data_IF_933186529666
#
_entry.id   IF_933186529666
#
_cell.length_a   1.000
_cell.length_b   1.000
_cell.length_c   1.000
_cell.angle_alpha   90.00
_cell.angle_beta   90.00
_cell.angle_gamma   90.00
#
_symmetry.space_group_name_H-M   'P 1'
#
loop_
_entity.id
_entity.type
_entity.pdbx_description
1 polymer ?
#
# COMPACT_ATOMS: atom_id res chain seq x y z
N UNK A 1 49.65 2.61 79.06
CA UNK A 1 49.49 3.91 78.89
C UNK A 1 49.69 4.44 77.55
N UNK A 2 48.62 5.09 77.28
CA UNK A 2 47.92 6.14 76.59
C UNK A 2 47.95 5.55 75.11
N UNK A 3 47.22 4.96 74.24
CA UNK A 3 46.87 4.60 72.96
C UNK A 3 46.37 5.93 72.18
N UNK A 4 46.93 6.22 71.43
CA UNK A 4 45.96 7.48 70.16
C UNK A 4 45.90 6.53 68.86
N UNK A 5 44.53 6.61 68.71
CA UNK A 5 43.76 6.08 67.19
C UNK A 5 43.80 7.26 66.94
N UNK A 6 44.28 7.11 65.76
CA UNK A 6 43.92 8.08 64.43
C UNK A 6 42.96 7.16 63.33
N UNK A 7 42.08 7.65 63.44
CA UNK A 7 40.68 7.63 62.69
C UNK A 7 40.72 8.08 61.31
N UNK A 8 41.23 7.24 60.53
CA UNK A 8 41.07 7.93 59.00
C UNK A 8 39.94 7.65 58.85
N UNK A 9 39.03 8.94 57.77
CA UNK A 9 38.10 9.17 57.30
C UNK A 9 38.21 8.79 55.77
N UNK A 10 37.55 7.74 55.62
CA UNK A 10 37.29 7.41 53.96
C UNK A 10 36.46 8.36 53.59
N UNK A 11 36.16 9.30 52.89
CA UNK A 11 35.04 9.95 51.75
C UNK A 11 35.11 8.89 50.76
N UNK A 12 34.09 8.42 50.90
CA UNK A 12 33.63 7.49 49.82
C UNK A 12 32.16 8.15 48.88
N UNK A 13 33.19 8.45 47.78
CA UNK A 13 32.56 9.90 46.89
C UNK A 13 31.17 9.27 46.38
N UNK A 14 29.95 9.52 46.47
CA UNK A 14 28.61 8.47 45.90
C UNK A 14 28.87 9.38 44.79
N UNK A 15 29.00 9.10 43.39
CA UNK A 15 28.72 9.20 41.98
C UNK A 15 27.32 8.81 41.57
N UNK A 16 26.55 9.73 41.65
CA UNK A 16 25.27 9.26 41.00
C UNK A 16 25.09 9.21 39.80
N UNK A 17 24.46 7.87 39.45
CA UNK A 17 24.56 7.11 38.48
C UNK A 17 23.27 7.64 37.72
N UNK A 18 23.42 8.21 36.75
CA UNK A 18 22.21 8.54 35.90
C UNK A 18 21.44 7.51 35.17
N UNK A 19 20.70 7.08 35.75
CA UNK A 19 19.36 6.13 34.94
C UNK A 19 19.63 6.59 33.58
N UNK A 20 20.11 5.29 32.80
CA UNK A 20 19.66 5.15 31.06
C UNK A 20 18.60 5.64 30.79
N UNK A 21 18.31 6.60 30.09
CA UNK A 21 16.84 6.97 29.62
C UNK A 21 17.00 5.77 28.75
N UNK A 22 16.07 4.64 28.82
CA UNK A 22 15.66 3.78 27.87
C UNK A 22 14.78 4.86 26.83
N UNK A 23 15.46 5.07 25.72
CA UNK A 23 14.95 5.80 24.46
C UNK A 23 13.15 4.92 24.71
N UNK A 24 12.08 5.40 24.65
CA UNK A 24 10.86 5.05 24.66
C UNK A 24 10.99 4.44 23.47
N UNK A 25 10.24 3.45 22.58
CA UNK A 25 10.55 3.07 21.16
C UNK A 25 9.08 4.01 20.57
N UNK A 26 9.79 5.43 19.41
CA UNK A 26 9.03 6.59 19.34
C UNK A 26 8.30 5.47 18.48
N UNK A 27 6.71 5.92 18.90
CA UNK A 27 5.26 5.21 18.26
C UNK A 27 5.49 5.28 17.06
N UNK A 28 5.35 4.24 15.89
CA UNK A 28 4.89 4.49 15.13
C UNK A 28 4.36 5.15 14.02
N UNK A 29 4.59 6.57 13.65
CA UNK A 29 3.50 7.58 12.66
C UNK A 29 2.34 6.73 12.52
N UNK A 30 0.92 7.10 13.26
CA UNK A 30 0.45 6.59 12.52
C UNK A 30 -0.05 7.52 10.98
N UNK A 31 -0.50 6.72 9.98
CA UNK A 31 -0.73 7.10 8.69
C UNK A 31 -1.59 8.51 8.74
N UNK A 32 -2.45 8.34 9.67
CA UNK A 32 -3.34 9.69 9.75
C UNK A 32 -2.77 10.87 9.87
N UNK A 33 -1.43 10.67 10.49
CA UNK A 33 -0.37 12.02 10.84
C UNK A 33 0.17 12.37 9.59
N UNK A 34 0.66 11.80 8.70
CA UNK A 34 1.34 12.23 7.69
C UNK A 34 1.40 13.28 6.86
N UNK A 35 2.19 14.34 7.01
CA UNK A 35 2.21 15.35 6.76
C UNK A 35 2.86 15.74 5.12
N UNK A 36 3.36 14.80 4.50
CA UNK A 36 3.66 14.72 3.02
C UNK A 36 3.16 13.26 2.34
N UNK A 37 3.48 13.44 1.18
CA UNK A 37 3.21 11.57 0.22
C UNK A 37 4.06 11.02 0.78
N UNK A 38 5.63 10.66 1.14
CA UNK A 38 6.05 10.10 1.09
C UNK A 38 5.83 9.52 2.60
N UNK A 39 6.00 10.17 3.69
CA UNK A 39 5.21 10.04 4.96
C UNK A 39 4.36 8.62 4.92
N UNK A 40 3.64 9.41 4.56
CA UNK A 40 2.24 8.55 3.99
C UNK A 40 2.54 7.35 3.44
N UNK A 41 3.70 7.05 2.29
CA UNK A 41 3.57 6.00 1.93
C UNK A 41 4.21 4.95 2.59
N UNK A 42 5.20 5.53 3.64
CA UNK A 42 6.00 4.66 4.20
C UNK A 42 5.38 4.14 5.46
N UNK A 43 4.50 4.88 6.30
CA UNK A 43 3.34 4.44 7.00
C UNK A 43 2.70 3.41 6.45
N UNK A 44 2.17 3.51 5.84
CA UNK A 44 1.26 2.56 4.63
C UNK A 44 2.17 1.37 4.64
N UNK A 45 2.83 1.23 3.91
CA UNK A 45 3.77 0.33 3.82
C UNK A 45 4.36 -0.50 5.04
N UNK A 46 5.06 0.08 5.96
CA UNK A 46 5.10 -0.46 7.35
C UNK A 46 4.22 -1.04 7.90
N UNK A 47 2.84 -0.63 8.23
CA UNK A 47 1.57 -0.98 8.62
C UNK A 47 1.13 -2.61 8.22
N UNK A 48 1.41 -2.05 6.26
CA UNK A 48 0.84 -3.50 5.77
C UNK A 48 1.83 -4.44 6.12
N UNK A 49 3.10 -4.43 6.18
CA UNK A 49 4.15 -5.32 6.12
C UNK A 49 3.68 -6.06 7.25
N UNK A 50 4.18 -5.16 8.54
CA UNK A 50 4.02 -5.63 9.85
C UNK A 50 2.60 -6.27 10.02
N UNK A 51 1.53 -6.48 9.47
CA UNK A 51 0.48 -7.53 9.32
C UNK A 51 0.36 -8.85 8.45
N UNK A 52 1.19 -8.56 7.14
CA UNK A 52 1.31 -9.44 6.51
C UNK A 52 2.79 -10.76 6.92
N UNK A 53 3.93 -9.95 7.92
CA UNK A 53 5.22 -11.09 8.33
C UNK A 53 4.37 -11.53 9.77
N UNK A 54 3.03 -11.50 10.48
CA UNK A 54 2.43 -11.83 11.38
C UNK A 54 1.87 -13.06 11.14
N UNK A 55 1.47 -12.95 10.02
CA UNK A 55 0.32 -14.18 9.45
C UNK A 55 0.60 -14.66 8.27
N UNK A 56 1.62 -14.63 7.52
CA UNK A 56 2.01 -14.95 5.93
C UNK A 56 1.74 -15.96 5.65
N UNK A 57 2.08 -17.32 6.36
CA UNK A 57 1.48 -18.97 6.07
C UNK A 57 0.09 -19.05 6.09
N UNK A 58 -0.67 -18.59 7.07
CA UNK A 58 -2.27 -18.53 7.32
C UNK A 58 -2.76 -17.31 6.03
N UNK A 59 -2.34 -16.23 6.15
CA UNK A 59 -2.89 -15.80 4.60
C UNK A 59 -2.69 -16.35 3.09
N UNK A 60 -1.49 -17.41 2.94
CA UNK A 60 -1.96 -18.06 1.41
C UNK A 60 -2.42 -18.90 2.02
N UNK A 61 -3.46 -19.27 2.51
CA UNK A 61 -4.66 -20.10 2.38
C UNK A 61 -5.99 -19.10 2.74
N UNK A 62 -6.09 -18.02 3.24
CA UNK A 62 -7.32 -17.01 3.48
C UNK A 62 -7.03 -16.13 2.47
N UNK A 63 -7.49 -16.06 1.32
CA UNK A 63 -7.80 -14.84 0.60
C UNK A 63 -8.86 -13.88 1.36
N UNK A 64 -9.99 -14.53 2.25
CA UNK A 64 -10.24 -13.43 2.64
C UNK A 64 -9.53 -12.70 3.90
N UNK A 65 -8.87 -13.15 4.42
CA UNK A 65 -8.10 -12.60 5.82
C UNK A 65 -7.29 -11.43 5.42
N UNK A 66 -6.67 -11.73 3.98
CA UNK A 66 -5.61 -10.94 3.35
C UNK A 66 -6.39 -9.63 2.75
N UNK A 67 -7.58 -9.64 2.11
CA UNK A 67 -8.36 -8.67 2.17
C UNK A 67 -8.80 -8.00 3.12
N UNK A 68 -9.07 -8.27 4.07
CA UNK A 68 -9.53 -7.86 5.69
C UNK A 68 -8.40 -6.88 6.06
N UNK A 69 -6.77 -7.26 5.69
CA UNK A 69 -5.96 -6.70 5.66
C UNK A 69 -5.43 -5.12 5.08
N UNK A 70 -5.90 -5.83 3.50
CA UNK A 70 -5.74 -4.58 2.44
C UNK A 70 -6.95 -3.65 3.02
N UNK A 71 -7.96 -4.03 3.18
CA UNK A 71 -9.03 -3.04 3.65
C UNK A 71 -8.98 -2.27 4.91
N UNK A 72 -8.35 -2.91 5.86
CA UNK A 72 -7.86 -2.08 7.08
C UNK A 72 -6.61 -0.94 6.59
N UNK A 73 -5.12 -1.62 5.93
CA UNK A 73 -4.59 -0.98 5.85
C UNK A 73 -4.00 -0.20 4.48
N UNK A 74 -4.38 -0.43 3.83
CA UNK A 74 -4.14 -0.02 2.54
C UNK A 74 -5.50 0.98 2.06
N UNK A 75 -6.68 0.46 2.18
CA UNK A 75 -7.77 0.92 1.10
C UNK A 75 -7.98 2.21 1.18
N UNK A 76 -7.79 2.37 3.02
CA UNK A 76 -8.40 3.68 3.78
C UNK A 76 -7.71 5.06 2.91
N UNK A 77 -6.10 4.98 2.35
CA UNK A 77 -5.01 5.50 1.91
C UNK A 77 -5.23 5.63 0.07
N UNK A 78 -6.33 4.90 -0.37
CA UNK A 78 -6.80 5.12 -2.05
C UNK A 78 -7.65 5.74 -1.94
N UNK A 79 -7.68 6.79 -3.46
CA UNK A 79 -9.00 7.25 -3.80
C UNK A 79 -9.40 6.33 -4.96
N UNK A 80 -10.17 5.17 -4.08
CA UNK A 80 -11.05 4.29 -5.28
C UNK A 80 -12.05 5.17 -6.40
N UNK A 81 -12.69 6.12 -5.44
CA UNK A 81 -13.86 6.77 -6.26
C UNK A 81 -13.12 7.30 -7.41
N UNK A 82 -12.01 8.40 -7.03
CA UNK A 82 -11.08 8.47 -8.33
C UNK A 82 -10.60 7.99 -9.32
N UNK A 83 -10.34 6.93 -8.78
CA UNK A 83 -9.67 5.88 -9.63
C UNK A 83 -10.44 5.48 -10.68
N UNK A 84 -11.50 4.80 -10.06
CA UNK A 84 -13.08 4.26 -10.70
C UNK A 84 -13.02 5.80 -12.18
N UNK A 85 -13.53 7.01 -11.39
CA UNK A 85 -13.72 7.74 -12.29
C UNK A 85 -12.85 7.80 -13.51
N UNK A 86 -11.72 7.80 -13.64
CA UNK A 86 -10.39 7.72 -14.28
C UNK A 86 -10.56 6.58 -15.33
N UNK A 87 -10.46 5.20 -14.95
CA UNK A 87 -10.67 4.35 -15.70
C UNK A 87 -11.79 4.60 -16.28
N UNK A 88 -13.38 4.67 -16.09
CA UNK A 88 -14.52 5.27 -16.50
C UNK A 88 -14.22 6.42 -17.69
N UNK A 89 -13.90 7.32 -17.39
CA UNK A 89 -13.74 8.19 -18.14
C UNK A 89 -14.93 8.39 -18.72
N UNK A 90 -15.24 8.71 -20.16
CA UNK A 90 -15.96 9.59 -20.51
C UNK A 90 -17.50 9.04 -20.20
N UNK A 91 -17.87 7.56 -19.69
CA UNK A 91 -18.56 6.80 -19.46
C UNK A 91 -19.13 7.17 -17.87
N UNK A 92 -18.41 7.75 -17.15
CA UNK A 92 -18.41 8.19 -15.92
C UNK A 92 -19.99 8.85 -15.47
N UNK A 93 -19.16 9.81 -16.28
CA UNK A 93 -20.72 11.28 -16.45
C UNK A 93 -22.01 10.73 -16.43
N UNK A 94 -22.08 9.50 -17.11
CA UNK A 94 -23.68 9.01 -17.54
C UNK A 94 -24.06 8.00 -16.66
N UNK A 95 -23.16 7.56 -15.77
CA UNK A 95 -23.28 6.45 -15.12
C UNK A 95 -24.01 6.93 -14.26
N UNK A 96 -25.04 6.59 -13.29
CA UNK A 96 -26.06 6.79 -12.08
C UNK A 96 -24.89 6.64 -11.11
N UNK A 97 -25.62 7.37 -10.01
CA UNK A 97 -24.87 7.30 -8.58
C UNK A 97 -24.30 6.06 -8.35
N UNK A 98 -25.56 4.92 -8.30
CA UNK A 98 -25.69 3.54 -8.15
C UNK A 98 -25.34 2.91 -8.79
N UNK A 99 -24.47 2.75 -10.29
CA UNK A 99 -23.53 2.15 -10.97
C UNK A 99 -22.32 2.43 -11.27
N UNK A 100 -21.85 3.86 -10.68
CA UNK A 100 -20.54 4.13 -10.41
C UNK A 100 -20.11 3.31 -8.61
N UNK A 101 -21.31 3.80 -7.84
CA UNK A 101 -20.54 2.98 -6.54
C UNK A 101 -20.34 1.66 -6.91
N UNK A 102 -21.20 0.54 -7.27
CA UNK A 102 -21.36 -1.13 -7.86
C UNK A 102 -20.20 -1.12 -8.87
N UNK A 103 -19.70 -0.37 -9.49
CA UNK A 103 -18.86 -0.45 -10.63
C UNK A 103 -17.38 -0.32 -9.78
N UNK A 104 -17.18 1.02 -8.62
CA UNK A 104 -15.69 0.75 -7.34
C UNK A 104 -15.39 -0.06 -7.01
N UNK A 105 -16.96 -0.93 -6.71
CA UNK A 105 -16.97 -1.86 -5.67
C UNK A 105 -16.03 -3.09 -6.34
N UNK A 106 -17.03 -3.41 -7.26
CA UNK A 106 -16.52 -4.55 -8.35
C UNK A 106 -15.06 -4.62 -8.96
N UNK A 107 -15.03 -3.04 -9.53
CA UNK A 107 -13.50 -3.13 -10.16
C UNK A 107 -12.15 -3.20 -8.86
N UNK A 108 -12.68 -2.71 -7.72
CA UNK A 108 -11.66 -2.95 -6.43
C UNK A 108 -11.21 -4.04 -6.17
N UNK A 109 -12.78 -4.94 -5.91
CA UNK A 109 -12.76 -6.56 -6.16
C UNK A 109 -11.67 -7.21 -6.86
N UNK A 110 -12.03 -6.64 -7.83
CA UNK A 110 -11.56 -7.87 -9.07
C UNK A 110 -9.59 -7.09 -9.29
N UNK A 111 -9.14 -6.05 -8.62
CA UNK A 111 -7.85 -5.93 -8.45
C UNK A 111 -7.44 -6.93 -7.72
N UNK A 112 -7.96 -7.17 -6.18
CA UNK A 112 -7.91 -7.51 -5.09
C UNK A 112 -7.55 -9.29 -5.33
N UNK A 113 -8.68 -9.55 -6.17
CA UNK A 113 -8.33 -11.37 -6.59
C UNK A 113 -7.61 -11.27 -7.55
N UNK A 114 -7.20 -10.50 -8.55
CA UNK A 114 -6.11 -10.72 -9.64
C UNK A 114 -4.27 -10.61 -8.88
N UNK A 115 -4.33 -9.70 -7.88
CA UNK A 115 -3.43 -9.07 -7.35
C UNK A 115 -2.75 -9.21 -6.13
N UNK A 116 -4.06 -9.59 -4.79
CA UNK A 116 -3.81 -9.58 -3.93
C UNK A 116 -3.08 -10.40 -3.15
N UNK A 117 -2.58 -11.69 -3.99
CA UNK A 117 -1.69 -12.79 -3.43
C UNK A 117 -0.46 -12.30 -3.49
N UNK A 118 -0.10 -11.43 -4.58
CA UNK A 118 0.69 -10.77 -4.66
C UNK A 118 1.45 -9.97 -3.78
N UNK A 119 1.00 -9.44 -3.15
CA UNK A 119 1.05 -8.93 -1.45
C UNK A 119 2.11 -9.55 -0.67
N UNK A 120 1.51 -10.96 -0.86
CA UNK A 120 2.24 -11.91 0.08
C UNK A 120 3.94 -12.37 -0.31
N UNK A 121 3.89 -11.64 -1.69
CA UNK A 121 5.56 -11.56 -2.26
C UNK A 121 6.15 -10.45 -1.41
N UNK A 122 5.85 -9.18 -0.56
CA UNK A 122 6.04 -8.48 -0.54
C UNK A 122 6.58 -8.32 1.09
N UNK A 123 8.44 -8.07 1.47
CA UNK A 123 8.50 -7.75 2.53
C UNK A 123 9.85 -6.77 2.90
N UNK A 124 10.24 -6.21 3.85
CA UNK A 124 10.73 -5.16 4.50
C UNK A 124 11.84 -5.29 3.53
N UNK A 125 12.83 -6.48 3.34
CA UNK A 125 13.68 -6.24 2.73
C UNK A 125 13.96 -5.83 1.16
N UNK A 126 12.54 -6.03 0.63
CA UNK A 126 12.36 -6.30 -0.59
C UNK A 126 11.91 -4.65 -1.31
N UNK A 127 11.49 -3.90 -0.67
CA UNK A 127 10.75 -2.50 -1.28
C UNK A 127 11.37 -1.01 -0.38
N UNK A 128 11.96 -0.64 -1.57
CA UNK A 128 12.19 0.29 -0.84
C UNK A 128 12.06 1.96 -1.45
N UNK A 129 11.72 2.74 -0.63
CA UNK A 129 10.78 4.33 -0.92
C UNK A 129 11.92 5.06 -1.37
N UNK A 130 11.81 5.54 -2.52
CA UNK A 130 12.80 6.79 -2.71
C UNK A 130 13.07 7.90 -2.60
N UNK A 131 14.02 8.85 -2.42
CA UNK A 131 13.46 10.07 -1.65
C UNK A 131 12.79 10.85 -2.16
N UNK A 132 11.68 11.71 -1.99
CA UNK A 132 10.65 12.20 -2.34
C UNK A 132 11.59 13.61 -3.43
N UNK A 133 11.08 14.01 -4.44
CA UNK A 133 11.53 14.79 -5.23
C UNK A 133 10.98 16.16 -5.76
N UNK A 134 9.70 15.70 -5.08
CA UNK A 134 8.44 16.54 -5.64
C UNK A 134 8.23 18.44 -4.81
N UNK A 135 7.34 18.87 -4.91
CA UNK A 135 6.98 20.17 -4.14
C UNK A 135 5.95 19.66 -3.52
N UNK A 136 6.39 19.72 -2.15
CA UNK A 136 5.51 19.64 -0.90
C UNK A 136 4.21 20.40 -0.81
N UNK A 137 3.98 21.47 -1.41
CA UNK A 137 2.67 22.09 -1.58
C UNK A 137 2.14 22.11 -2.58
N UNK A 138 2.26 21.12 -3.86
CA UNK A 138 1.93 20.80 -4.87
C UNK A 138 0.13 19.92 -4.35
N UNK A 139 -0.84 20.02 -5.16
CA UNK A 139 -1.72 18.85 -5.51
C UNK A 139 -1.49 17.65 -5.23
N UNK A 140 -0.57 17.38 -5.80
CA UNK A 140 -0.18 16.01 -6.86
C UNK A 140 1.10 15.76 -6.44
N UNK A 141 1.22 14.47 -6.23
CA UNK A 141 2.39 13.65 -5.96
C UNK A 141 2.47 12.77 -6.87
N UNK A 142 4.24 12.14 -7.14
CA UNK A 142 4.63 10.78 -7.62
C UNK A 142 5.62 10.27 -6.09
N UNK A 143 5.23 9.41 -5.50
CA UNK A 143 6.23 8.25 -4.73
C UNK A 143 6.61 7.39 -5.64
N UNK A 144 7.84 7.06 -5.32
CA UNK A 144 8.57 6.13 -6.21
C UNK A 144 8.91 5.09 -5.10
N UNK A 145 9.02 4.29 -5.73
CA UNK A 145 9.26 2.74 -4.87
C UNK A 145 10.18 1.96 -6.04
N UNK A 146 11.57 1.13 -5.42
CA UNK A 146 11.78 -0.45 -5.85
C UNK A 146 11.49 -1.21 -5.25
N UNK A 147 11.04 -2.73 -6.06
CA UNK A 147 10.23 -3.80 -5.56
C UNK A 147 11.57 -4.25 -6.00
N UNK A 148 12.32 -5.32 -5.00
CA UNK A 148 12.96 -6.66 -5.64
C UNK A 148 12.44 -7.61 -5.29
N UNK A 149 12.50 -8.25 -6.64
CA UNK A 149 11.80 -9.75 -6.92
C UNK A 149 12.99 -10.77 -6.48
N UNK A 150 11.90 -11.67 -6.50
CA UNK A 150 12.76 -13.43 -5.41
C UNK A 150 13.98 -13.55 -6.75
N UNK A 151 14.24 -13.15 -7.68
CA UNK A 151 15.24 -13.27 -8.87
C UNK A 151 16.15 -12.18 -8.66
N UNK A 152 15.93 -11.67 -7.63
CA UNK A 152 17.18 -10.30 -7.80
C UNK A 152 17.01 -8.91 -8.48
N UNK A 153 15.78 -9.22 -9.54
CA UNK A 153 15.20 -7.99 -10.25
C UNK A 153 14.90 -7.05 -9.94
N UNK A 154 15.14 -5.60 -10.10
CA UNK A 154 14.14 -4.01 -9.18
C UNK A 154 13.55 -4.34 -10.12
N UNK A 155 12.15 -3.85 -9.46
CA UNK A 155 10.99 -3.41 -10.60
C UNK A 155 10.81 -1.62 -9.84
N UNK A 156 10.65 -0.71 -11.08
CA UNK A 156 9.93 0.30 -10.42
C UNK A 156 8.52 0.79 -10.29
N UNK A 157 7.99 0.66 -9.12
CA UNK A 157 6.35 0.85 -8.66
C UNK A 157 6.14 2.34 -8.03
N UNK A 158 5.94 2.99 -9.24
CA UNK A 158 5.63 4.05 -8.50
C UNK A 158 3.72 4.71 -8.36
N UNK A 159 3.49 5.34 -7.27
CA UNK A 159 2.31 5.31 -6.69
C UNK A 159 2.00 7.01 -7.18
N UNK A 160 0.97 7.34 -7.54
CA UNK A 160 0.27 8.89 -7.93
C UNK A 160 -0.61 8.95 -6.91
N UNK A 161 -0.48 9.94 -6.27
CA UNK A 161 -0.97 11.04 -5.33
C UNK A 161 -1.67 12.14 -5.52
N UNK A 162 -2.55 12.27 -5.25
CA UNK A 162 -3.46 13.59 -4.70
C UNK A 162 -3.81 14.29 -3.59
N UNK A 163 -3.53 15.39 -3.29
CA UNK A 163 -3.85 16.06 -2.01
C UNK A 163 -5.88 16.32 -2.16
N UNK A 164 -5.99 15.76 -1.18
CA UNK A 164 -7.95 15.38 -0.55
C UNK A 164 -8.06 16.47 0.45
N UNK A 165 -9.32 16.96 1.09
CA UNK A 165 -9.76 17.34 2.32
C UNK A 165 -9.08 16.63 3.70
N UNK A 166 -8.93 15.02 3.17
CA UNK A 166 -8.85 13.69 4.07
C UNK A 166 -7.12 13.81 4.79
N UNK A 167 -6.72 15.03 3.73
CA UNK A 167 -4.97 14.44 3.18
C UNK A 167 -4.59 13.50 1.57
N UNK A 168 -3.13 12.85 1.86
CA UNK A 168 -2.86 12.48 1.04
C UNK A 168 -3.36 11.01 0.34
N UNK A 169 -4.10 11.10 -0.91
CA UNK A 169 -4.22 9.42 -1.15
C UNK A 169 -3.78 8.91 -2.41
N UNK A 170 -3.19 8.29 -2.53
CA UNK A 170 -3.12 7.20 -3.83
C UNK A 170 -4.02 7.14 -4.70
N UNK A 171 -4.07 7.20 -6.10
CA UNK A 171 -4.99 7.06 -6.81
C UNK A 171 -4.69 5.84 -8.24
N UNK A 172 -3.41 6.00 -8.70
CA UNK A 172 -2.44 4.74 -9.58
C UNK A 172 -1.59 4.48 -9.06
N UNK A 173 -1.20 3.62 -9.56
CA UNK A 173 -0.03 2.32 -9.16
C UNK A 173 0.84 2.38 -11.21
N UNK A 174 1.89 2.53 -10.98
CA UNK A 174 2.51 2.27 -11.96
C UNK A 174 3.93 1.79 -11.84
N UNK A 175 3.35 0.06 -13.09
CA UNK A 175 4.65 -0.92 -12.57
C UNK A 175 5.36 -0.56 -13.85
N UNK A 176 6.84 -0.71 -13.94
CA UNK A 176 7.76 -1.12 -14.90
C UNK A 176 6.96 0.41 -15.97
N UNK A 177 6.56 0.97 -16.36
CA UNK A 177 6.06 2.51 -16.79
C UNK A 177 4.63 2.24 -17.22
N UNK A 178 4.03 1.31 -16.42
CA UNK A 178 2.82 0.79 -16.78
C UNK A 178 1.89 1.33 -16.25
N UNK A 179 0.75 1.95 -16.31
CA UNK A 179 -0.53 2.72 -15.20
C UNK A 179 -1.04 2.07 -15.27
N UNK A 180 -1.34 1.33 -14.13
CA UNK A 180 -2.73 0.55 -13.89
C UNK A 180 -3.86 1.16 -14.44
N UNK A 181 -4.64 2.49 -13.99
CA UNK A 181 -5.56 3.18 -14.36
C UNK A 181 -5.35 3.45 -15.61
N UNK A 182 -4.30 3.76 -16.48
CA UNK A 182 -4.25 4.03 -17.91
C UNK A 182 -4.78 2.53 -18.67
N UNK A 183 -4.43 2.06 -18.41
CA UNK A 183 -4.63 0.34 -18.73
C UNK A 183 -6.21 -0.23 -18.74
N UNK A 184 -6.55 -0.16 -17.53
CA UNK A 184 -7.74 -0.35 -17.36
C UNK A 184 -8.95 0.17 -18.35
N UNK A 185 -8.78 1.74 -18.26
CA UNK A 185 -9.35 2.48 -18.77
C UNK A 185 -9.36 2.32 -20.39
N UNK A 186 -8.40 1.75 -20.83
CA UNK A 186 -8.24 1.08 -22.09
C UNK A 186 -9.53 0.14 -22.24
N UNK A 187 -8.91 -0.86 -21.58
CA UNK A 187 -9.77 -2.50 -22.09
C UNK A 187 -11.28 -2.01 -21.34
N UNK A 188 -11.47 -1.45 -20.26
CA UNK A 188 -12.67 -1.20 -19.56
C UNK A 188 -13.89 -0.03 -20.48
N UNK A 189 -12.82 0.80 -21.06
CA UNK A 189 -13.65 2.00 -21.62
C UNK A 189 -14.24 1.21 -23.13
N UNK A 190 -13.42 0.32 -23.59
CA UNK A 190 -14.03 -0.26 -24.93
C UNK A 190 -14.85 -1.31 -24.26
N UNK A 191 -14.74 -1.92 -23.60
CA UNK A 191 -15.55 -3.15 -23.49
C UNK A 191 -17.32 -2.23 -23.30
N UNK A 192 -17.05 -0.89 -22.22
CA UNK A 192 -18.38 -0.43 -21.66
C UNK A 192 -19.11 0.48 -23.31
N UNK A 193 -18.36 0.27 -24.23
CA UNK A 193 -18.78 0.92 -25.38
C UNK A 193 -19.20 0.13 -25.86
N UNK A 194 -18.89 -1.27 -26.11
CA UNK A 194 -19.50 -2.59 -27.31
C UNK A 194 -20.59 -3.02 -26.11
N UNK A 195 -20.29 -2.93 -24.69
CA UNK A 195 -21.82 -3.68 -23.91
C UNK A 195 -22.20 -3.07 -22.88
N UNK A 196 -22.40 -1.57 -22.90
CA UNK A 196 -23.02 -0.85 -21.95
C UNK A 196 -22.00 -1.55 -20.74
N UNK A 197 -22.29 -0.12 -19.52
CA UNK A 197 -21.67 -0.43 -18.29
C UNK A 197 -22.37 -1.51 -17.30
N UNK A 198 -23.38 -1.75 -17.42
CA UNK A 198 -24.31 -2.44 -16.51
C UNK A 198 -24.24 -4.18 -16.83
N UNK A 199 -23.79 -4.92 -18.42
CA UNK A 199 -22.69 -5.48 -18.52
C UNK A 199 -21.21 -5.93 -17.91
N UNK A 200 -20.90 -4.63 -17.90
CA UNK A 200 -19.34 -4.81 -17.09
C UNK A 200 -19.19 -4.98 -15.95
N UNK A 201 -20.03 -4.53 -15.61
CA UNK A 201 -20.18 -4.46 -13.92
C UNK A 201 -20.56 -5.99 -13.15
N UNK A 202 -21.74 -6.61 -13.92
CA UNK A 202 -22.16 -7.74 -13.80
C UNK A 202 -21.26 -8.60 -14.26
N UNK A 203 -20.83 -8.40 -14.93
CA UNK A 203 -19.11 -9.42 -15.62
C UNK A 203 -18.01 -9.61 -14.15
N UNK A 204 -17.66 -8.28 -14.01
CA UNK A 204 -16.50 -8.02 -12.93
C UNK A 204 -17.24 -8.81 -11.44
N UNK A 205 -18.62 -8.41 -11.28
CA UNK A 205 -19.46 -8.81 -10.03
C UNK A 205 -19.47 -10.09 -9.96
N UNK A 206 -19.37 -11.32 -10.94
CA UNK A 206 -19.61 -12.33 -11.48
C UNK A 206 -18.10 -13.18 -11.17
N UNK A 207 -17.25 -12.69 -11.72
CA UNK A 207 -15.89 -12.98 -11.76
C UNK A 207 -15.24 -13.14 -10.20
N UNK A 208 -15.99 -11.64 -9.23
CA UNK A 208 -15.44 -11.72 -8.17
C UNK A 208 -16.36 -12.99 -7.35
N UNK A 209 -17.60 -13.42 -7.63
CA UNK A 209 -18.11 -14.51 -7.29
C UNK A 209 -17.34 -16.09 -7.37
N UNK A 210 -16.55 -15.96 -8.21
CA UNK A 210 -15.99 -17.44 -8.43
C UNK A 210 -14.31 -17.16 -8.00
N UNK A 211 -14.26 -18.78 -7.60
CA UNK A 211 -12.57 -18.70 -7.07
C UNK A 211 -11.36 -18.82 -8.53
N UNK A 212 -10.76 -17.71 -7.83
CA UNK A 212 -9.54 -17.64 -9.15
C UNK A 212 -9.06 -18.74 -9.72
N UNK A 213 -9.31 -19.40 -10.78
CA UNK A 213 -8.46 -20.62 -11.74
C UNK A 213 -7.00 -20.18 -11.24
N UNK A 214 -6.14 -21.38 -10.84
CA UNK A 214 -4.83 -21.59 -10.41
C UNK A 214 -3.90 -21.12 -12.04
N UNK A 215 -4.14 -21.24 -12.65
CA UNK A 215 -3.72 -20.90 -13.92
C UNK A 215 -3.44 -19.67 -14.15
N UNK A 216 -3.93 -18.39 -13.50
CA UNK A 216 -3.52 -16.81 -13.50
C UNK A 216 -2.86 -16.62 -12.84
N UNK A 217 -1.97 -16.54 -12.36
CA UNK A 217 -0.91 -15.99 -11.72
C UNK A 217 -0.30 -15.00 -12.63
N UNK A 218 -0.25 -13.57 -12.43
CA UNK A 218 0.23 -12.37 -12.84
C UNK A 218 1.45 -12.34 -13.01
N UNK A 219 2.02 -12.78 -14.04
CA UNK A 219 3.48 -13.03 -15.08
C UNK A 219 3.76 -13.67 -15.97
N UNK A 220 2.16 -14.27 -16.55
CA UNK A 220 2.94 -15.05 -17.83
C UNK A 220 2.34 -14.74 -19.01
N UNK A 221 1.55 -13.32 -19.33
CA UNK A 221 0.94 -12.48 -20.26
C UNK A 221 2.69 -11.28 -20.72
N UNK A 222 3.53 -12.08 -21.22
CA UNK A 222 4.54 -11.25 -21.84
C UNK A 222 5.17 -12.18 -22.40
N UNK A 223 5.16 -13.09 -23.19
CA UNK A 223 6.05 -14.30 -24.13
C UNK A 223 5.72 -14.71 -25.12
N UNK A 224 4.68 -14.46 -25.72
CA UNK A 224 4.63 -14.73 -27.19
C UNK A 224 4.35 -13.77 -28.24
N UNK A 225 5.54 -13.64 -29.19
CA UNK A 225 5.51 -12.91 -30.44
C UNK A 225 7.20 -13.24 -30.85
N UNK A 226 7.35 -14.19 -31.39
CA UNK A 226 8.28 -14.50 -31.99
C UNK A 226 8.59 -13.47 -33.03
#
# INVERSE_FOLDING_TARGET
>A
MRTLILSMLVVVGLVPVRPAHSADPVPAATPANATGPQELMEGVAQALLDELEKNREALRNDPAALRKIVDQHLLPHFDTDYAGQLVLGKHWRQASAAQRKRFVDAFYQSLMRNYGEALLEFTADRMKILPFKGDPNASSATVRTLVRRSNGTQVPVNYSLRKTPSGWKAWDVTIEGISYVKNYRNDIGAEVAQKGLDSVIQRLEAQNATPKPDDDAPGKAATTGG
#
